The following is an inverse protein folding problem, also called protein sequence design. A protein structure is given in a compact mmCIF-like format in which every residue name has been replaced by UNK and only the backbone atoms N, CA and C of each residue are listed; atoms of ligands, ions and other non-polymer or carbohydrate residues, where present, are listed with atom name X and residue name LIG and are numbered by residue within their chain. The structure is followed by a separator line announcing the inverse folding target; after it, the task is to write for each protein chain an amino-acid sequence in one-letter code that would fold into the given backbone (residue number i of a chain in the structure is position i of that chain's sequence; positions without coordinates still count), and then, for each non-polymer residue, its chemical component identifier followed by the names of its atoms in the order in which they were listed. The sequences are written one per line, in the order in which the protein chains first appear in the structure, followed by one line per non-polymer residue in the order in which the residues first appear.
data_IF_164636256290
#
_entry.id   IF_164636256290
#
_cell.length_a   1.000
_cell.length_b   1.000
_cell.length_c   1.000
_cell.angle_alpha   90.00
_cell.angle_beta   90.00
_cell.angle_gamma   90.00
#
_symmetry.space_group_name_H-M   'P 1'
#
loop_
_entity.id
_entity.type
_entity.pdbx_description
1 polymer ?
#
# COMPACT_ATOMS: atom_id res chain seq x y z
N UNK A 1 0.08 -25.81 6.74
CA UNK A 1 0.41 -24.28 5.80
C UNK A 1 -0.21 -23.23 6.04
N UNK A 2 0.01 -22.24 5.99
CA UNK A 2 -0.37 -20.62 6.34
C UNK A 2 -0.91 -20.51 5.00
N UNK A 3 -2.44 -20.31 5.01
CA UNK A 3 -2.78 -19.93 3.60
C UNK A 3 -2.65 -18.99 2.92
N UNK A 4 -2.14 -18.83 1.96
CA UNK A 4 -1.90 -17.61 0.85
C UNK A 4 -2.89 -16.73 0.75
N UNK A 5 -3.14 -15.72 1.29
CA UNK A 5 -4.02 -15.06 0.58
C UNK A 5 -4.05 -14.05 -0.76
N UNK A 6 -2.49 -14.03 -1.04
CA UNK A 6 -2.13 -13.49 -2.38
C UNK A 6 -0.70 -14.23 -3.05
N UNK A 7 -1.36 -15.21 -4.17
CA UNK A 7 -0.17 -15.55 -4.29
C UNK A 7 0.26 -15.00 -5.80
N UNK A 8 1.48 -14.47 -5.97
CA UNK A 8 2.48 -14.05 -7.31
C UNK A 8 3.55 -14.85 -8.06
N UNK A 9 3.23 -15.68 -8.83
CA UNK A 9 4.54 -16.14 -9.38
C UNK A 9 4.45 -15.76 -10.95
N UNK A 10 6.37 -15.71 -10.73
CA UNK A 10 6.97 -15.56 -12.50
C UNK A 10 6.88 -14.79 -13.36
N UNK A 11 5.87 -13.47 -12.67
CA UNK A 11 4.99 -12.31 -13.20
C UNK A 11 6.02 -12.14 -14.19
N UNK A 12 5.75 -11.41 -15.23
CA UNK A 12 6.19 -10.54 -16.57
C UNK A 12 4.92 -9.65 -16.70
N UNK A 13 5.54 -7.96 -16.99
CA UNK A 13 4.20 -7.51 -17.38
C UNK A 13 5.56 -6.06 -18.24
N UNK A 14 5.01 -5.84 -19.25
CA UNK A 14 5.17 -4.33 -19.77
C UNK A 14 4.09 -3.44 -20.02
N UNK A 15 4.36 -2.38 -20.38
CA UNK A 15 3.72 -1.36 -21.17
C UNK A 15 4.72 -0.92 -22.43
N UNK A 16 3.56 -1.08 -23.67
CA UNK A 16 4.16 -0.70 -25.06
C UNK A 16 5.44 -1.23 -25.60
N UNK A 17 5.66 -2.72 -25.04
CA UNK A 17 6.77 -3.19 -25.14
C UNK A 17 8.07 -2.73 -24.03
N UNK A 18 7.88 -2.35 -23.41
CA UNK A 18 8.95 -1.51 -22.31
C UNK A 18 8.54 -2.54 -20.77
N UNK A 19 9.33 -3.32 -20.63
CA UNK A 19 8.94 -4.25 -19.52
C UNK A 19 9.62 -3.36 -18.44
N UNK A 20 8.60 -3.69 -17.61
CA UNK A 20 7.92 -2.84 -16.27
C UNK A 20 8.58 -3.90 -14.70
N UNK A 21 8.14 -5.15 -14.99
CA UNK A 21 8.16 -5.81 -13.87
C UNK A 21 9.12 -7.38 -14.91
N UNK A 22 9.81 -7.94 -14.38
CA UNK A 22 10.70 -9.05 -14.52
C UNK A 22 10.85 -10.53 -13.90
N UNK A 23 10.10 -11.18 -13.58
CA UNK A 23 10.06 -12.38 -13.09
C UNK A 23 9.77 -11.83 -11.59
N UNK A 24 8.65 -11.36 -11.42
CA UNK A 24 8.24 -11.54 -10.06
C UNK A 24 7.54 -12.38 -9.32
N UNK A 25 7.89 -12.56 -8.10
CA UNK A 25 7.11 -13.93 -7.26
C UNK A 25 7.17 -13.00 -5.79
N UNK A 26 5.81 -13.39 -5.29
CA UNK A 26 5.82 -12.98 -3.43
C UNK A 26 4.66 -13.59 -3.60
N UNK A 27 4.37 -13.94 -1.83
CA UNK A 27 3.54 -14.47 -1.32
C UNK A 27 3.01 -13.91 0.03
N UNK A 28 1.57 -13.27 -0.25
CA UNK A 28 1.10 -12.96 1.13
C UNK A 28 0.10 -13.34 1.87
N UNK A 29 0.28 -14.06 3.34
CA UNK A 29 0.02 -15.06 4.07
C UNK A 29 -0.57 -14.12 5.19
N UNK A 30 -1.89 -14.66 5.86
CA UNK A 30 -2.47 -14.15 6.90
C UNK A 30 -1.99 -13.59 7.71
N UNK A 31 -1.76 -12.27 8.51
CA UNK A 31 -1.24 -11.55 9.22
C UNK A 31 0.25 -11.15 8.99
N UNK A 32 0.43 -11.17 7.38
CA UNK A 32 1.40 -10.63 6.92
C UNK A 32 1.67 -8.85 7.53
N UNK A 33 2.84 -8.10 7.55
CA UNK A 33 2.80 -6.94 7.01
C UNK A 33 4.20 -6.35 6.87
N UNK A 34 3.74 -6.37 4.91
CA UNK A 34 4.70 -6.28 4.34
C UNK A 34 5.00 -4.32 3.80
N UNK A 35 6.12 -3.80 3.91
CA UNK A 35 6.61 -2.62 3.12
C UNK A 35 6.79 -3.23 1.75
N UNK A 36 6.78 -2.35 1.18
CA UNK A 36 7.03 -2.24 -0.43
C UNK A 36 7.57 -1.14 -1.14
N UNK A 37 8.59 -1.02 -1.30
CA UNK A 37 10.30 -0.11 -1.34
C UNK A 37 10.54 -0.02 -2.91
N UNK A 38 10.96 0.88 -3.26
CA UNK A 38 11.98 1.13 -4.64
C UNK A 38 11.84 2.23 -5.44
N UNK A 39 12.32 2.14 -6.10
CA UNK A 39 12.30 3.63 -7.38
C UNK A 39 11.46 4.07 -7.45
N UNK A 40 11.07 5.54 -7.87
CA UNK A 40 10.14 6.09 -9.20
C UNK A 40 9.85 5.50 -10.15
N UNK A 41 9.02 4.62 -10.72
CA UNK A 41 8.73 3.86 -12.03
C UNK A 41 9.14 2.64 -11.72
N UNK A 42 9.81 1.92 -10.74
CA UNK A 42 10.32 0.35 -10.65
C UNK A 42 9.06 -0.18 -10.63
N UNK A 43 8.16 -0.41 -10.83
CA UNK A 43 7.07 -1.10 -10.90
C UNK A 43 6.09 -1.00 -9.71
N UNK A 44 6.14 -0.13 -8.47
CA UNK A 44 5.27 -0.76 -7.53
C UNK A 44 3.71 -0.97 -7.51
N UNK A 45 3.37 0.68 -8.14
CA UNK A 45 1.83 0.51 -8.34
C UNK A 45 1.06 -0.17 -9.48
N UNK A 46 2.13 -0.70 -10.41
CA UNK A 46 1.85 -1.44 -11.78
C UNK A 46 1.43 -3.01 -11.06
N UNK A 47 2.54 -3.08 -10.03
CA UNK A 47 2.39 -4.93 -9.20
C UNK A 47 0.72 -4.72 -8.57
N UNK A 48 0.44 -3.96 -7.72
CA UNK A 48 -0.68 -3.24 -6.69
C UNK A 48 -1.59 -3.79 -8.18
N UNK A 49 -1.95 -2.47 -9.30
CA UNK A 49 -2.69 -2.81 -10.07
C UNK A 49 -3.05 -4.52 -10.82
N UNK A 50 -1.94 -5.13 -10.91
CA UNK A 50 -1.97 -6.15 -10.96
C UNK A 50 -2.54 -7.17 -9.88
N UNK A 51 -2.74 -7.30 -8.91
CA UNK A 51 -2.54 -8.03 -7.45
C UNK A 51 -4.46 -7.46 -7.71
N UNK A 52 -5.10 -6.64 -8.01
CA UNK A 52 -6.25 -5.69 -8.46
C UNK A 52 -7.01 -6.43 -9.44
N UNK A 53 -6.29 -7.35 -10.16
CA UNK A 53 -6.74 -7.46 -11.15
C UNK A 53 -7.49 -6.55 -12.89
N UNK A 54 -6.85 -4.90 -12.76
CA UNK A 54 -7.17 -4.20 -13.08
C UNK A 54 -6.23 -3.94 -14.33
N UNK A 55 -5.37 -4.86 -14.60
CA UNK A 55 -4.24 -5.34 -15.22
C UNK A 55 -4.24 -6.86 -15.72
N UNK A 56 -3.57 -7.42 -16.68
CA UNK A 56 -3.14 -8.71 -16.86
C UNK A 56 -1.69 -8.57 -17.40
N UNK A 57 -1.22 -9.94 -16.07
CA UNK A 57 0.26 -10.34 -16.63
C UNK A 57 0.42 -10.84 -18.05
N UNK A 58 1.74 -10.43 -18.55
CA UNK A 58 1.86 -11.02 -19.94
C UNK A 58 2.71 -12.08 -19.67
N UNK A 59 2.83 -12.85 -18.65
CA UNK A 59 3.52 -14.45 -18.41
C UNK A 59 3.12 -14.33 -16.72
N UNK A 60 3.65 -15.54 -15.80
CA UNK A 60 3.17 -15.92 -15.05
C UNK A 60 1.70 -16.03 -14.37
N UNK A 61 1.27 -15.99 -13.03
CA UNK A 61 0.26 -15.97 -12.63
C UNK A 61 -0.10 -14.65 -11.11
N UNK A 62 -1.51 -14.20 -11.21
CA UNK A 62 -1.66 -14.20 -9.81
C UNK A 62 -2.88 -14.87 -9.03
N UNK A 63 -3.05 -15.20 -8.43
CA UNK A 63 -4.03 -16.05 -7.09
C UNK A 63 -4.61 -14.86 -6.19
N UNK A 64 -5.90 -14.93 -5.86
CA UNK A 64 -6.39 -14.48 -4.39
C UNK A 64 -7.13 -15.30 -3.75
N UNK A 65 -6.66 -15.71 -2.72
CA UNK A 65 -7.26 -16.70 -2.04
C UNK A 65 -7.62 -18.27 -3.12
N UNK A 66 -6.84 -19.05 -3.43
CA UNK A 66 -6.52 -19.57 -4.80
C UNK A 66 -7.22 -19.44 -6.21
N UNK A 67 -8.40 -18.17 -6.25
CA UNK A 67 -8.56 -17.73 -7.60
C UNK A 67 -7.95 -17.01 -8.04
N UNK A 68 -8.67 -16.59 -9.59
CA UNK A 68 -7.78 -15.75 -10.51
C UNK A 68 -8.52 -14.35 -9.52
N UNK A 69 -7.41 -13.09 -9.86
CA UNK A 69 -7.49 -12.09 -9.57
C UNK A 69 -9.06 -11.42 -10.22
N UNK A 70 -9.44 -11.56 -11.08
CA UNK A 70 -11.13 -11.24 -11.61
C UNK A 70 -12.05 -11.53 -10.49
N UNK A 71 -11.98 -12.78 -10.16
CA UNK A 71 -12.76 -13.41 -8.69
C UNK A 71 -12.80 -13.27 -7.84
N UNK A 72 -11.18 -12.70 -7.51
CA UNK A 72 -10.56 -12.59 -5.58
C UNK A 72 -10.52 -11.39 -5.66
N UNK A 73 -10.49 -10.18 -6.40
CA UNK A 73 -10.08 -8.53 -5.85
C UNK A 73 -10.81 -8.34 -4.68
N UNK A 74 -12.23 -8.79 -4.83
CA UNK A 74 -13.14 -8.58 -3.94
C UNK A 74 -12.44 -8.69 -2.35
N UNK A 75 -12.11 -9.40 -2.22
CA UNK A 75 -11.31 -9.57 -0.82
C UNK A 75 -9.76 -8.94 -0.84
N UNK A 76 -9.76 -7.89 -1.47
CA UNK A 76 -8.73 -7.06 -1.41
C UNK A 76 -9.23 -5.47 -1.23
N UNK A 77 -9.05 -4.98 -0.48
CA UNK A 77 -9.07 -3.40 0.11
C UNK A 77 -8.00 -2.23 -0.74
N UNK A 78 -8.49 -1.66 -1.21
CA UNK A 78 -7.70 -0.87 -1.97
C UNK A 78 -7.48 0.73 -1.77
N UNK A 79 -6.31 1.01 -1.50
CA UNK A 79 -5.96 2.69 -1.32
C UNK A 79 -5.14 3.79 -2.00
N UNK A 80 -5.31 4.31 -2.97
CA UNK A 80 -4.64 4.78 -4.16
C UNK A 80 -3.87 6.26 -3.39
N UNK A 81 -3.24 6.51 -4.16
CA UNK A 81 -1.80 7.78 -3.58
C UNK A 81 -2.49 8.78 -3.41
N UNK A 82 -3.23 9.05 -4.96
CA UNK A 82 -3.79 10.17 -5.23
C UNK A 82 -5.49 9.65 -5.44
N UNK A 83 -6.09 10.78 -4.30
CA UNK A 83 -7.07 10.85 -4.41
C UNK A 83 -7.84 12.31 -4.46
N UNK A 84 -7.78 12.17 -5.80
CA UNK A 84 -8.31 13.86 -6.60
C UNK A 84 -10.23 13.95 -5.91
N UNK A 85 -10.05 14.31 -4.77
CA UNK A 85 -11.39 15.08 -4.20
C UNK A 85 -11.49 16.75 -4.50
N UNK A 86 -12.53 16.86 -5.81
CA UNK A 86 -13.34 18.33 -5.51
C UNK A 86 -13.34 18.35 -4.52
N UNK A 87 -12.95 19.29 -3.67
CA UNK A 87 -13.43 19.88 -2.01
C UNK A 87 -14.58 20.59 -2.13
N UNK A 88 -15.35 20.81 -3.21
CA UNK A 88 -16.65 21.54 -3.62
C UNK A 88 -17.76 20.50 -3.49
N UNK A 89 -17.26 19.11 -3.65
CA UNK A 89 -18.52 18.32 -3.75
C UNK A 89 -19.05 18.08 -1.95
N UNK A 90 -20.54 17.97 -2.62
CA UNK A 90 -21.02 17.95 -0.98
C UNK A 90 -21.08 16.73 -0.44
N UNK A 91 -20.18 15.39 -0.80
CA UNK A 91 -20.21 14.07 -0.29
C UNK A 91 -19.53 14.42 1.27
N UNK A 92 -20.37 13.84 2.20
CA UNK A 92 -19.71 12.97 3.58
C UNK A 92 -18.87 12.09 3.63
N UNK A 93 -18.28 11.71 4.87
CA UNK A 93 -17.27 10.92 5.15
C UNK A 93 -18.01 9.40 5.08
N UNK A 94 -19.36 9.22 5.78
CA UNK A 94 -20.38 7.94 5.51
C UNK A 94 -20.71 7.82 4.27
N UNK A 95 -20.86 8.87 3.28
CA UNK A 95 -21.21 8.73 2.27
C UNK A 95 -19.73 8.01 1.47
N UNK A 96 -18.99 8.55 1.39
CA UNK A 96 -17.52 7.93 0.87
C UNK A 96 -17.19 6.49 1.25
N UNK A 97 -17.56 5.95 2.69
CA UNK A 97 -17.76 5.13 3.02
C UNK A 97 -18.35 4.08 2.14
N UNK A 98 -19.66 4.18 2.25
CA UNK A 98 -21.06 3.66 1.57
C UNK A 98 -20.59 3.26 -0.10
N UNK A 99 -19.43 4.27 -0.45
CA UNK A 99 -19.31 3.53 -1.88
C UNK A 99 -18.46 2.24 -2.00
N UNK A 100 -17.34 2.12 -0.93
CA UNK A 100 -17.27 0.89 -0.78
C UNK A 100 -17.90 -0.61 -1.05
N UNK A 101 -19.14 -0.38 -0.68
CA UNK A 101 -20.13 -1.54 -0.62
C UNK A 101 -20.76 -1.42 -2.16
N UNK A 102 -20.15 -0.63 -3.06
CA UNK A 102 -21.14 -0.20 -4.42
C UNK A 102 -20.74 -1.90 -5.08
N UNK A 103 -21.91 -2.41 -5.34
CA UNK A 103 -21.62 -3.45 -6.83
C UNK A 103 -22.03 -3.04 -8.14
N UNK A 104 -20.98 -3.73 -8.89
CA UNK A 104 -21.58 -3.04 -10.05
C UNK A 104 -22.75 -3.94 -11.23
N UNK A 105 -23.57 -4.09 -10.24
CA UNK A 105 -24.89 -4.72 -11.17
C UNK A 105 -25.97 -4.50 -9.88
N UNK A 106 -25.76 -3.66 -8.76
CA UNK A 106 -26.77 -3.36 -8.12
C UNK A 106 -27.30 -2.07 -8.48
N UNK A 107 -28.87 -1.41 -8.46
CA UNK A 107 -28.79 -0.37 -9.03
C UNK A 107 -28.57 0.78 -8.08
N UNK A 108 -28.40 1.39 -8.27
CA UNK A 108 -28.64 2.63 -6.88
C UNK A 108 -30.02 2.70 -6.30
N UNK A 109 -29.73 2.06 -5.27
CA UNK A 109 -31.53 2.56 -4.51
C UNK A 109 -30.98 2.43 -2.76
N UNK A 110 -31.59 3.26 -2.15
CA UNK A 110 -31.14 3.58 -0.67
C UNK A 110 -30.34 2.44 0.09
N UNK A 111 -28.87 2.87 0.85
CA UNK A 111 -28.17 2.19 0.95
C UNK A 111 -29.29 1.62 2.36
N UNK A 112 -28.97 0.53 2.31
CA UNK A 112 -29.48 -0.40 3.80
C UNK A 112 -29.22 0.00 4.67
N UNK A 113 -30.09 -0.06 5.88
CA UNK A 113 -29.67 0.26 7.48
C UNK A 113 -28.58 -0.50 8.09
N UNK A 114 -28.62 -1.71 7.32
CA UNK A 114 -27.30 -2.14 8.04
C UNK A 114 -25.72 -1.88 7.15
N UNK A 115 -26.35 -1.61 6.16
CA UNK A 115 -24.92 -0.64 4.95
C UNK A 115 -24.54 0.56 5.53
N UNK A 116 -25.13 1.16 6.53
CA UNK A 116 -25.25 2.16 7.11
C UNK A 116 -24.20 2.33 8.06
N UNK A 117 -24.76 1.11 9.06
CA UNK A 117 -23.92 0.51 10.50
C UNK A 117 -22.87 0.43 9.87
N UNK A 118 -22.37 -0.69 9.27
CA UNK A 118 -21.28 -1.37 8.62
C UNK A 118 -20.61 -0.16 8.47
N UNK A 119 -20.95 1.24 7.37
CA UNK A 119 -20.42 2.35 7.45
C UNK A 119 -19.50 2.87 8.82
N UNK A 120 -20.54 3.17 9.32
CA UNK A 120 -20.12 3.68 10.38
C UNK A 120 -18.97 3.10 11.60
N UNK A 121 -19.32 1.83 11.60
CA UNK A 121 -18.12 0.35 12.78
C UNK A 121 -17.22 0.67 11.82
N UNK A 122 -16.65 0.90 10.15
CA UNK A 122 -15.32 0.96 9.52
C UNK A 122 -15.27 2.58 9.90
N UNK A 123 -15.61 3.21 9.74
CA UNK A 123 -15.16 4.69 10.29
C UNK A 123 -15.24 5.05 11.80
N UNK A 124 -15.51 4.00 12.19
CA UNK A 124 -14.94 3.93 13.96
C UNK A 124 -13.76 2.78 14.13
N UNK A 125 -13.15 1.86 13.60
CA UNK A 125 -12.09 1.36 13.51
C UNK A 125 -11.06 2.08 13.20
N UNK A 126 -11.40 3.27 12.21
CA UNK A 126 -10.32 4.57 11.29
C UNK A 126 -10.38 5.46 12.16
N UNK A 127 -10.77 6.11 13.49
CA UNK A 127 -10.99 6.74 14.52
C UNK A 127 -11.17 7.92 14.34
N UNK A 128 -12.44 7.80 13.09
CA UNK A 128 -12.91 9.55 12.85
C UNK A 128 -14.33 8.84 12.45
N UNK A 129 -15.26 8.57 13.14
CA UNK A 129 -16.95 8.37 13.35
C UNK A 129 -17.14 9.85 13.88
N UNK A 130 -16.71 10.60 14.76
CA UNK A 130 -17.24 11.45 15.38
C UNK A 130 -17.40 13.01 13.20
N UNK A 131 -16.36 12.75 12.69
CA UNK A 131 -16.73 12.88 11.35
C UNK A 131 -17.25 12.61 10.17
N UNK A 132 -18.55 11.51 10.61
CA UNK A 132 -18.74 10.93 9.80
C UNK A 132 -20.02 11.55 9.03
N UNK A 133 -20.76 12.88 9.57
CA UNK A 133 -21.52 13.48 8.75
C UNK A 133 -20.96 14.76 8.18
N UNK A 134 -19.66 14.86 8.15
CA UNK A 134 -18.82 16.02 8.01
C UNK A 134 -18.52 15.99 6.09
N UNK A 135 -18.43 17.14 5.69
CA UNK A 135 -17.66 16.74 4.44
C UNK A 135 -16.32 16.32 4.23
N UNK A 136 -16.16 15.84 3.04
CA UNK A 136 -14.62 15.19 3.09
C UNK A 136 -13.94 16.25 2.99
N UNK A 137 -14.21 17.24 1.89
CA UNK A 137 -13.21 18.66 1.60
C UNK A 137 -12.86 19.36 2.97
N UNK A 138 -13.44 18.90 4.14
CA UNK A 138 -13.90 19.77 5.24
C UNK A 138 -12.82 19.26 5.93
N UNK A 139 -12.34 17.94 6.20
CA UNK A 139 -11.46 17.31 6.57
C UNK A 139 -9.83 17.42 6.58
N UNK A 140 -9.02 17.34 7.97
CA UNK A 140 -7.61 16.96 7.53
C UNK A 140 -7.31 15.90 6.54
N UNK A 141 -5.97 15.83 5.90
CA UNK A 141 -5.37 15.37 5.52
C UNK A 141 -5.23 13.23 5.66
N UNK A 142 -5.20 13.46 7.56
CA UNK A 142 -5.13 12.57 8.69
C UNK A 142 -6.09 11.69 8.22
N UNK A 143 -7.40 12.73 8.38
CA UNK A 143 -8.94 12.47 8.85
C UNK A 143 -9.51 11.48 7.41
N UNK A 144 -8.90 12.58 6.17
CA UNK A 144 -9.65 11.45 4.91
C UNK A 144 -8.81 10.47 4.82
N UNK A 145 -7.34 10.56 4.95
CA UNK A 145 -6.99 8.96 4.86
C UNK A 145 -7.69 7.88 5.63
N UNK A 146 -8.20 7.99 6.82
CA UNK A 146 -8.11 7.17 7.65
C UNK A 146 -9.84 6.85 7.44
N UNK A 147 -10.95 7.97 6.42
CA UNK A 147 -11.39 7.59 5.64
C UNK A 147 -11.58 6.94 4.66
N UNK A 148 -10.78 6.80 3.73
CA UNK A 148 -10.48 5.62 2.46
C UNK A 148 -10.12 4.81 3.16
N UNK A 149 -9.60 4.46 4.13
CA UNK A 149 -9.31 2.99 4.52
C UNK A 149 -10.38 3.05 5.04
N UNK A 150 -11.02 3.29 5.63
CA UNK A 150 -12.56 2.80 6.48
C UNK A 150 -13.58 2.32 4.93
N UNK A 151 -13.36 3.28 4.25
CA UNK A 151 -13.76 2.77 2.53
C UNK A 151 -13.37 1.37 2.00
N UNK A 152 -12.35 1.10 2.09
CA UNK A 152 -11.73 0.07 2.05
C UNK A 152 -12.56 -1.87 2.85
N UNK A 153 -11.97 -1.11 4.27
CA UNK A 153 -12.71 -1.88 5.23
C UNK A 153 -14.29 -2.34 4.87
N UNK A 154 -14.93 -1.10 4.49
CA UNK A 154 -16.67 -1.54 5.01
C UNK A 154 -16.78 -3.38 4.06
N UNK A 155 -15.57 -3.42 3.17
CA UNK A 155 -16.31 -4.95 2.54
C UNK A 155 -15.46 -6.41 3.47
N UNK A 156 -14.95 -5.97 4.32
CA UNK A 156 -13.96 -7.02 5.15
C UNK A 156 -13.20 -7.26 4.19
N UNK A 157 -12.18 -6.97 3.32
CA UNK A 157 -11.38 -7.52 2.87
C UNK A 157 -10.22 -7.71 3.52
N UNK A 158 -9.41 -9.38 2.88
CA UNK A 158 -8.33 -10.05 3.33
C UNK A 158 -6.90 -9.34 3.54
N UNK A 159 -6.54 -8.61 2.71
CA UNK A 159 -5.77 -7.87 2.60
C UNK A 159 -5.84 -6.83 2.28
N UNK A 160 -5.44 -5.57 2.72
CA UNK A 160 -5.47 -4.39 2.44
C UNK A 160 -3.84 -3.23 1.53
N UNK A 161 -4.33 -3.11 0.64
CA UNK A 161 -3.29 -2.78 -0.02
C UNK A 161 -2.69 -1.04 -0.21
N UNK A 162 -2.24 -0.67 0.44
CA UNK A 162 -1.70 1.19 0.74
C UNK A 162 -0.77 1.30 -0.37
N UNK A 163 -1.13 2.29 -1.09
CA UNK A 163 0.14 3.30 -2.16
C UNK A 163 -0.07 4.30 -1.82
N UNK A 164 0.83 4.23 -0.96
CA UNK A 164 2.06 5.92 -0.35
C UNK A 164 1.10 6.69 0.56
N UNK A 165 0.50 6.19 1.77
CA UNK A 165 -1.16 6.71 2.22
C UNK A 165 -0.50 7.68 3.39
N UNK A 166 0.70 7.82 3.74
CA UNK A 166 1.15 8.74 4.31
C UNK A 166 1.72 10.52 3.41
N UNK A 167 1.40 10.45 2.26
CA UNK A 167 1.94 11.88 1.56
C UNK A 167 1.32 13.12 1.95
N UNK A 168 0.23 12.63 2.53
CA UNK A 168 -0.48 14.02 3.15
C UNK A 168 -1.04 14.09 4.58
N UNK A 169 -0.09 13.33 5.12
CA UNK A 169 0.17 13.66 6.64
C UNK A 169 1.64 13.93 6.66
N UNK A 170 1.44 14.69 8.42
CA UNK A 170 3.01 15.61 8.77
C UNK A 170 3.40 14.39 9.66
N UNK A 171 4.65 14.29 10.20
CA UNK A 171 5.86 13.46 10.74
C UNK A 171 5.35 13.07 12.04
N UNK A 172 4.31 13.40 12.62
CA UNK A 172 3.66 12.98 14.05
C UNK A 172 2.55 12.61 13.68
N UNK A 173 1.72 12.87 12.67
CA UNK A 173 0.49 11.74 11.60
C UNK A 173 1.05 10.45 11.54
N UNK A 174 2.25 10.34 10.92
CA UNK A 174 2.73 9.41 10.69
C UNK A 174 2.85 8.10 11.35
N UNK A 175 3.57 8.90 12.31
CA UNK A 175 3.71 7.39 13.39
C UNK A 175 2.50 6.58 14.29
N UNK A 176 1.20 8.33 14.21
CA UNK A 176 -0.01 7.92 14.94
C UNK A 176 -0.37 6.40 13.64
N UNK A 177 -0.81 7.16 12.46
CA UNK A 177 -1.34 6.20 11.38
C UNK A 177 -0.82 4.97 11.18
N UNK A 178 1.13 4.63 10.96
CA UNK A 178 1.89 3.32 11.20
C UNK A 178 1.02 2.45 13.21
N UNK A 179 0.64 3.31 13.60
CA UNK A 179 0.64 2.11 15.12
C UNK A 179 -0.90 2.12 14.65
N UNK A 180 -2.21 2.85 14.00
CA UNK A 180 -3.05 2.40 13.63
C UNK A 180 -3.36 0.76 13.26
N UNK A 181 -2.28 1.24 11.41
CA UNK A 181 -2.35 0.18 10.79
C UNK A 181 -1.69 -1.51 11.56
N UNK A 182 -0.83 -1.36 12.29
CA UNK A 182 -0.46 -2.09 13.33
C UNK A 182 -1.48 -2.96 14.32
N UNK A 183 -2.06 -2.14 15.05
CA UNK A 183 -2.96 -2.53 15.04
C UNK A 183 -4.61 -3.03 14.63
N UNK A 184 -4.47 -2.54 13.17
CA UNK A 184 -5.53 -3.28 11.86
C UNK A 184 -5.07 -4.32 11.57
N UNK A 185 -3.51 -4.77 11.51
CA UNK A 185 -2.81 -5.95 11.16
C UNK A 185 -3.57 -7.18 11.92
N UNK A 186 -3.58 -7.29 13.10
CA UNK A 186 -3.75 -8.31 14.38
C UNK A 186 -5.61 -8.58 13.55
N UNK A 187 -5.92 -8.20 12.41
CA UNK A 187 -7.42 -8.91 11.94
C UNK A 187 -6.99 -8.78 10.32
N UNK A 188 -6.06 -8.52 9.82
CA UNK A 188 -5.79 -8.39 8.43
C UNK A 188 -4.76 -8.21 7.90
N UNK A 189 -4.33 -8.82 6.77
CA UNK A 189 -2.64 -8.85 5.82
C UNK A 189 -2.68 -7.12 5.55
N UNK A 190 -1.82 -6.42 5.99
CA UNK A 190 -1.49 -5.29 5.32
C UNK A 190 -0.05 -5.47 4.33
N UNK A 191 -0.44 -4.31 2.91
CA UNK A 191 0.97 -4.46 2.15
C UNK A 191 0.63 -2.62 1.90
N UNK A 192 2.00 -2.19 2.35
CA UNK A 192 2.15 -0.48 2.23
C UNK A 192 3.00 -0.22 1.09
N UNK A 193 3.08 0.15 0.31
CA UNK A 193 3.97 1.32 -0.59
C UNK A 193 4.77 2.86 0.00
N UNK A 194 5.98 2.61 0.65
CA UNK A 194 5.88 3.60 1.10
C UNK A 194 7.72 4.04 0.91
N UNK A 195 7.90 5.13 1.19
CA UNK A 195 9.48 5.79 0.96
C UNK A 195 10.00 6.35 2.68
N UNK A 196 8.75 6.10 3.51
CA UNK A 196 9.19 6.49 4.69
C UNK A 196 10.13 4.94 5.65
N UNK A 197 11.47 5.15 5.34
CA UNK A 197 12.32 3.75 6.01
C UNK A 197 12.33 3.63 7.66
N UNK A 198 12.15 4.93 8.04
CA UNK A 198 11.82 5.10 9.39
C UNK A 198 11.13 4.42 10.49
N UNK A 199 9.48 4.78 9.32
CA UNK A 199 7.98 4.20 10.25
C UNK A 199 8.33 2.68 9.52
N UNK A 200 8.89 2.18 8.32
CA UNK A 200 9.14 0.79 7.57
C UNK A 200 9.70 -0.07 8.95
N UNK A 201 10.75 0.48 9.09
CA UNK A 201 11.49 -0.37 10.10
C UNK A 201 11.19 -0.85 11.83
N UNK A 202 9.92 0.06 11.74
CA UNK A 202 9.68 -0.21 13.76
C UNK A 202 8.19 -0.46 13.57
N UNK A 203 7.87 -0.72 12.27
CA UNK A 203 5.95 -1.26 12.01
C UNK A 203 6.10 -2.36 11.51
N UNK A 204 6.64 -2.55 10.54
CA UNK A 204 6.25 -3.68 9.91
C UNK A 204 7.26 -5.13 10.09
N UNK A 205 6.78 -6.12 9.45
CA UNK A 205 7.23 -7.35 9.79
C UNK A 205 8.71 -7.80 8.57
N UNK A 206 8.39 -7.36 7.28
CA UNK A 206 8.92 -7.45 5.90
C UNK A 206 8.88 -6.43 5.03
N UNK A 207 9.94 -6.87 4.39
CA UNK A 207 10.11 -5.99 3.00
C UNK A 207 10.45 -6.04 1.69
N UNK A 208 9.51 -5.69 0.77
CA UNK A 208 9.58 -6.36 -0.90
C UNK A 208 10.04 -4.99 -1.20
N UNK A 209 11.30 -5.41 -2.41
CA UNK A 209 12.54 -4.25 -2.65
C UNK A 209 11.78 -4.33 -4.38
N UNK A 210 11.15 -3.54 -5.01
CA UNK A 210 10.66 -3.65 -6.65
C UNK A 210 11.57 -2.54 -7.15
N UNK A 211 12.58 -3.40 -8.05
CA UNK A 211 13.21 -2.53 -9.12
C UNK A 211 13.08 -3.49 -10.22
N UNK A 212 12.04 -3.37 -11.29
CA UNK A 212 11.59 -4.57 -12.26
C UNK A 212 11.18 -5.76 -11.43
N UNK A 213 12.38 -6.43 -10.96
CA UNK A 213 12.56 -7.76 -10.01
C UNK A 213 11.94 -7.01 -8.56
N UNK A 214 11.55 -7.98 -7.83
CA UNK A 214 11.12 -8.59 -6.87
C UNK A 214 12.16 -8.95 -5.45
N UNK A 215 13.17 -8.51 -4.59
CA UNK A 215 13.33 -9.12 -3.59
C UNK A 215 12.75 -9.37 -2.57
N UNK A 216 12.40 -10.17 -1.88
CA UNK A 216 11.32 -10.26 -0.32
C UNK A 216 12.48 -10.42 0.98
N UNK A 217 12.25 -9.65 1.70
CA UNK A 217 13.43 -9.95 3.09
C UNK A 217 12.31 -9.73 4.12
N UNK A 218 12.62 -11.00 4.86
CA UNK A 218 11.90 -11.53 6.25
C UNK A 218 11.79 -10.93 7.56
N UNK A 219 12.77 -9.74 7.09
CA UNK A 219 13.29 -8.92 8.27
C UNK A 219 12.54 -7.54 8.25
N UNK A 220 12.38 -6.65 8.75
CA UNK A 220 12.43 -5.11 8.42
C UNK A 220 13.24 -4.28 8.84
N UNK A 221 14.60 -5.32 8.63
CA UNK A 221 15.96 -4.21 9.15
C UNK A 221 16.33 -4.04 7.22
N UNK A 222 16.22 -2.41 7.46
CA UNK A 222 16.86 -2.36 5.84
C UNK A 222 18.27 -2.13 6.15
N UNK A 223 19.16 -2.93 5.36
CA UNK A 223 20.68 -3.18 5.58
C UNK A 223 21.06 -2.10 3.87
N UNK A 224 22.17 -1.70 4.20
CA UNK A 224 22.77 -0.95 3.10
C UNK A 224 22.31 -1.54 2.14
N UNK A 225 22.53 -3.27 1.41
CA UNK A 225 22.76 -3.62 0.80
C UNK A 225 21.12 -3.40 -0.09
N UNK A 226 20.71 -4.08 0.61
CA UNK A 226 18.67 -3.42 0.44
C UNK A 226 18.63 -2.50 -0.15
N UNK A 227 19.24 -1.08 0.17
CA UNK A 227 18.83 -0.09 -0.66
C UNK A 227 20.39 0.38 -2.06
N UNK A 228 21.57 -0.12 -1.97
CA UNK A 228 22.47 -0.16 -2.85
C UNK A 228 21.63 -0.69 -4.18
N UNK A 229 21.48 -2.08 -3.93
CA UNK A 229 20.41 -2.86 -5.05
C UNK A 229 18.70 -1.72 -5.52
N UNK A 230 18.64 -1.50 -4.71
CA UNK A 230 17.19 -0.76 -5.21
C UNK A 230 17.84 0.82 -5.80
N UNK A 231 18.75 1.43 -5.30
CA UNK A 231 19.43 2.26 -6.11
C UNK A 231 20.34 2.27 -6.07
N UNK A 232 20.89 1.97 -7.41
CA UNK A 232 22.43 2.10 -7.74
C UNK A 232 22.95 3.22 -8.30
N UNK A 233 23.67 3.91 -7.23
CA UNK A 233 24.35 5.33 -6.97
C UNK A 233 24.80 5.19 -8.61
N UNK A 234 24.85 6.05 -9.20
CA UNK A 234 25.58 6.89 -10.37
C UNK A 234 26.63 7.94 -9.75
N UNK A 235 27.62 7.89 -9.97
CA UNK A 235 28.90 8.60 -9.71
C UNK A 235 28.36 10.61 -9.40
N UNK A 236 27.24 10.69 -9.64
CA UNK A 236 26.45 12.31 -9.09
C UNK A 236 25.34 12.38 -8.59
N UNK A 237 24.88 11.77 -7.89
CA UNK A 237 23.47 11.18 -7.64
C UNK A 237 23.78 11.09 -5.80
N UNK A 238 23.59 12.14 -4.97
CA UNK A 238 23.40 11.64 -3.60
C UNK A 238 22.45 10.27 -3.21
N UNK A 239 23.14 9.42 -2.87
CA UNK A 239 22.99 8.14 -2.03
C UNK A 239 21.96 8.26 -0.94
N UNK A 240 20.48 8.10 -1.39
CA UNK A 240 19.53 8.09 -0.30
C UNK A 240 20.11 7.11 0.80
N UNK A 241 20.73 6.15 0.24
CA UNK A 241 21.55 5.65 1.92
C UNK A 241 21.99 6.28 2.85
N UNK A 242 22.91 7.35 2.18
CA UNK A 242 23.35 8.28 3.04
C UNK A 242 22.74 9.01 3.60
N UNK A 243 21.46 9.17 3.84
CA UNK A 243 20.48 10.28 4.61
C UNK A 243 19.90 9.30 5.71
N UNK A 244 19.79 8.33 5.47
CA UNK A 244 18.35 6.96 6.03
C UNK A 244 19.82 6.29 7.72
N UNK A 245 20.85 5.90 7.61
CA UNK A 245 21.21 4.84 7.98
C UNK A 245 22.33 5.56 9.17
N UNK A 246 22.16 7.18 8.99
CA UNK A 246 22.72 7.17 10.49
C UNK A 246 22.04 8.78 10.53
N UNK A 247 21.41 9.51 10.10
CA UNK A 247 20.78 10.86 10.55
C UNK A 247 22.12 11.63 10.12
N UNK A 248 23.26 11.82 9.66
CA UNK A 248 24.33 12.64 9.53
C UNK A 248 24.73 12.42 8.41
N UNK A 249 25.10 13.20 7.78
CA UNK A 249 25.71 13.12 6.54
C UNK A 249 27.24 12.58 6.28
N UNK A 250 27.52 11.12 5.97
CA UNK A 250 28.43 10.52 6.17
C UNK A 250 29.26 10.72 4.91
N UNK A 251 30.38 11.32 4.79
CA UNK A 251 31.51 10.95 3.87
C UNK A 251 31.65 10.02 3.01
N UNK A 252 31.64 9.81 1.71
CA UNK A 252 32.17 8.69 1.21
C UNK A 252 33.07 8.68 1.12
N UNK A 253 33.43 7.21 2.03
CA UNK A 253 34.73 6.55 1.69
C UNK A 253 35.40 6.60 0.51
N UNK A 254 35.48 6.91 -0.21
CA UNK A 254 36.38 6.98 -1.68
C UNK A 254 37.57 6.18 -1.50
N UNK A 255 37.51 4.46 -1.44
CA UNK A 255 38.65 3.76 -1.47
C UNK A 255 38.66 4.02 -2.89
N UNK A 256 39.73 4.95 -3.18
CA UNK A 256 40.68 5.45 -4.48
C UNK A 256 42.12 4.49 -3.58
N UNK A 257 41.65 3.00 -4.39
CA UNK A 257 42.86 2.41 -4.56
C UNK A 257 43.97 3.27 -5.27
N UNK A 258 44.63 3.87 -4.99
CA UNK A 258 45.86 4.65 -5.62
C UNK A 258 46.79 3.01 -5.14
N UNK A 259 47.30 2.58 -6.49
CA UNK A 259 48.65 2.37 -6.61
C UNK A 259 48.71 1.74 -8.19
#
# INVERSE_FOLDING_TARGET
MEDSIVEIKDVWFAYNGQTVLEDVSLDIRQGDFIAMIGPNGGGKTTLLKLMLGLLKPDQGSIRVLGDSTRKGSHHIGYVSQDVHINRSFPITAVDVVLMGKLEPNKRWGRSSAQSHQDALDALERMEVKAFADSKIGELSGGQRQRVFIARALVTQPKVLLLDEPTASIDAKGQAEFYRMLKALNKDISILVVSHDLVAISTYVKSVACVNKQLHYHHQAEITGEMLEEMYPCTDEEVCPVELIAHGLPHRVLKHHQDS
#
